data_IF_611431925751
#
_entry.id   IF_611431925751
#
_cell.length_a   1.000
_cell.length_b   1.000
_cell.length_c   1.000
_cell.angle_alpha   90.00
_cell.angle_beta   90.00
_cell.angle_gamma   90.00
#
_symmetry.space_group_name_H-M   'P 1'
#
loop_
_entity.id
_entity.type
_entity.pdbx_description
1 polymer ?
#
# COMPACT_ATOMS: atom_id res chain seq x y z
N UNK A 1 -0.17 18.78 9.60
CA UNK A 1 -0.65 17.50 10.24
C UNK A 1 -0.69 18.82 11.31
N UNK A 2 -1.84 19.25 11.28
CA UNK A 2 -2.30 20.10 13.10
C UNK A 2 -2.57 19.48 13.85
N UNK A 3 -3.31 18.07 14.12
CA UNK A 3 -3.27 17.10 15.21
C UNK A 3 -2.03 16.45 15.72
N UNK A 4 -1.79 17.15 16.67
CA UNK A 4 -0.42 16.93 18.12
C UNK A 4 -0.96 15.68 18.41
N UNK A 5 -2.10 15.00 18.78
CA UNK A 5 -2.72 14.25 19.52
C UNK A 5 -1.83 12.94 18.41
N UNK A 6 -2.58 13.05 17.17
CA UNK A 6 -2.04 12.42 16.08
C UNK A 6 -0.93 12.24 15.55
N UNK A 7 -0.20 12.81 15.67
CA UNK A 7 1.39 13.21 15.23
C UNK A 7 2.13 12.43 16.18
N UNK A 8 2.07 12.84 17.62
CA UNK A 8 1.86 11.60 18.82
C UNK A 8 2.19 10.53 18.87
N UNK A 9 0.88 9.80 18.15
CA UNK A 9 0.45 8.40 18.26
C UNK A 9 1.22 7.96 17.08
N UNK A 10 1.46 9.08 16.22
CA UNK A 10 2.24 8.02 14.78
C UNK A 10 3.64 8.06 15.14
N UNK A 11 4.48 8.59 16.06
CA UNK A 11 6.25 8.45 16.95
C UNK A 11 5.83 7.68 17.82
N UNK A 12 4.92 7.26 18.58
CA UNK A 12 5.18 6.35 19.14
C UNK A 12 4.87 4.58 18.33
N UNK A 13 4.14 5.22 17.62
CA UNK A 13 4.20 3.75 16.04
C UNK A 13 5.57 3.39 15.87
N UNK A 14 5.98 4.25 15.14
CA UNK A 14 7.84 4.27 14.68
C UNK A 14 8.36 3.96 15.39
N UNK A 15 8.37 4.59 17.17
CA UNK A 15 9.27 3.74 17.80
C UNK A 15 8.91 2.40 18.34
N UNK A 16 7.78 2.03 17.94
CA UNK A 16 7.54 0.25 18.20
C UNK A 16 8.15 -0.43 17.06
N UNK A 17 8.56 0.22 16.06
CA UNK A 17 9.33 -0.37 14.58
C UNK A 17 7.97 -0.57 13.92
N UNK A 18 6.96 -0.05 14.02
CA UNK A 18 6.47 -0.04 12.77
C UNK A 18 6.70 1.09 11.44
N UNK A 19 6.67 1.09 10.30
CA UNK A 19 6.73 1.82 9.16
C UNK A 19 5.80 2.78 9.33
N UNK A 20 5.73 3.69 9.24
CA UNK A 20 5.06 5.20 8.41
C UNK A 20 5.19 5.71 7.09
N UNK A 21 4.41 4.98 6.02
CA UNK A 21 4.27 5.39 4.64
C UNK A 21 3.47 6.57 4.18
N UNK A 22 3.42 7.03 2.44
CA UNK A 22 2.97 7.93 2.30
C UNK A 22 1.86 7.07 1.46
N UNK A 23 0.28 7.37 2.02
CA UNK A 23 0.00 6.53 1.45
C UNK A 23 -1.59 7.92 0.15
N UNK A 24 -0.62 8.22 -0.50
CA UNK A 24 -1.62 9.67 -1.32
C UNK A 24 -1.49 10.86 -0.76
N UNK A 25 -1.95 11.75 -1.05
CA UNK A 25 -2.15 12.98 -0.65
C UNK A 25 -3.46 13.76 -0.55
N UNK A 26 -4.39 13.74 -1.28
CA UNK A 26 -5.92 14.39 -1.22
C UNK A 26 -6.54 12.34 -1.29
N UNK A 27 -6.40 11.48 -1.55
CA UNK A 27 -6.79 10.43 -1.31
C UNK A 27 -8.16 10.29 -2.37
N UNK A 28 -8.16 11.02 -3.13
CA UNK A 28 -9.29 11.41 -4.10
C UNK A 28 -8.99 11.46 -5.90
N UNK A 29 -9.56 11.25 -7.27
CA UNK A 29 -9.24 11.40 -8.10
C UNK A 29 -10.58 12.30 -8.76
N UNK A 30 -9.67 13.10 -9.01
CA UNK A 30 -10.77 14.15 -10.28
C UNK A 30 -11.46 13.70 -10.69
N UNK A 31 -12.65 13.78 -11.34
CA UNK A 31 -13.83 12.98 -12.45
C UNK A 31 -12.74 13.57 -13.73
N UNK A 32 -12.75 13.53 -14.60
CA UNK A 32 -12.44 14.09 -16.26
C UNK A 32 -13.25 13.70 -17.12
N UNK A 33 -13.41 14.96 -18.11
CA UNK A 33 -13.83 14.27 -19.21
C UNK A 33 -13.47 13.41 -19.85
N UNK A 34 -14.66 12.51 -20.86
CA UNK A 34 -13.88 11.74 -22.19
C UNK A 34 -13.27 10.60 -21.51
N UNK A 35 -13.05 10.28 -20.69
CA UNK A 35 -12.52 8.85 -19.71
C UNK A 35 -12.98 7.78 -20.22
N UNK A 36 -11.78 6.89 -20.95
CA UNK A 36 -12.21 5.51 -21.41
C UNK A 36 -13.70 4.56 -20.52
N UNK A 37 -13.94 3.71 -21.09
CA UNK A 37 -14.84 3.24 -20.71
C UNK A 37 -14.27 2.22 -19.59
N UNK A 38 -13.35 1.50 -20.28
CA UNK A 38 -11.70 0.86 -19.18
C UNK A 38 -11.77 1.56 -18.20
N UNK A 39 -11.36 2.78 -18.43
CA UNK A 39 -10.60 3.71 -17.25
C UNK A 39 -11.60 3.77 -15.99
N UNK A 40 -13.36 3.94 -16.58
CA UNK A 40 -14.32 4.55 -15.83
C UNK A 40 -14.70 3.27 -15.17
N UNK A 41 -14.54 1.81 -15.68
CA UNK A 41 -14.83 1.15 -15.14
C UNK A 41 -13.91 0.46 -13.70
N UNK A 42 -12.48 0.80 -14.07
CA UNK A 42 -11.27 0.16 -13.14
C UNK A 42 -11.55 1.23 -11.86
N UNK A 43 -11.45 2.60 -12.26
CA UNK A 43 -11.71 3.46 -11.23
C UNK A 43 -12.92 4.34 -10.53
N UNK A 44 -14.08 3.56 -10.94
CA UNK A 44 -15.61 3.97 -10.62
C UNK A 44 -16.02 2.60 -9.87
N UNK A 45 -15.82 1.74 -10.45
CA UNK A 45 -16.43 0.54 -9.95
C UNK A 45 -15.76 -0.38 -9.22
N UNK A 46 -14.68 -0.21 -9.65
CA UNK A 46 -13.32 -1.13 -9.03
C UNK A 46 -12.27 -0.28 -7.35
N UNK A 47 -12.91 1.14 -7.69
CA UNK A 47 -11.84 1.91 -6.63
C UNK A 47 -12.38 2.96 -6.20
N UNK A 48 -13.51 3.16 -6.60
CA UNK A 48 -14.72 4.61 -5.83
C UNK A 48 -13.90 5.78 -6.16
N UNK A 49 -13.39 5.67 -7.45
CA UNK A 49 -12.39 7.35 -7.60
C UNK A 49 -11.37 7.50 -6.57
N UNK A 50 -10.84 6.27 -5.73
CA UNK A 50 -9.92 6.20 -5.21
C UNK A 50 -8.12 6.50 -5.83
N UNK A 51 -8.46 6.30 -7.07
CA UNK A 51 -7.21 6.12 -8.55
C UNK A 51 -6.21 7.76 -8.30
N UNK A 52 -6.18 8.11 -7.24
CA UNK A 52 -5.15 9.07 -7.20
C UNK A 52 -4.50 9.61 -8.32
N UNK A 53 -3.03 9.08 -8.53
CA UNK A 53 -2.08 8.27 -8.91
C UNK A 53 -1.63 7.79 -10.14
N UNK A 54 -3.02 7.35 -10.54
CA UNK A 54 -3.80 6.75 -11.95
C UNK A 54 -2.79 7.52 -13.15
N UNK A 55 -3.20 8.68 -13.38
CA UNK A 55 -3.27 9.66 -14.65
C UNK A 55 -2.92 10.66 -14.37
N UNK A 56 -2.08 11.13 -13.43
CA UNK A 56 -1.52 12.38 -12.98
C UNK A 56 0.29 12.41 -13.72
N UNK A 57 0.05 13.88 -14.17
CA UNK A 57 1.25 13.80 -14.61
C UNK A 57 3.11 13.88 -14.03
N UNK A 58 3.99 13.90 -14.28
CA UNK A 58 5.10 14.07 -13.49
C UNK A 58 4.76 14.57 -12.60
N UNK A 59 4.92 16.12 -13.01
CA UNK A 59 5.31 17.59 -11.74
C UNK A 59 4.08 17.55 -10.77
N UNK A 60 3.04 16.91 -11.51
CA UNK A 60 1.85 17.28 -10.21
C UNK A 60 1.98 16.03 -8.98
N UNK A 61 2.47 14.38 -9.66
CA UNK A 61 2.69 13.66 -8.77
C UNK A 61 4.25 14.36 -7.76
N UNK A 62 5.03 14.32 -8.19
CA UNK A 62 5.65 15.01 -7.99
C UNK A 62 5.84 15.89 -6.73
N UNK A 63 4.88 17.05 -7.19
CA UNK A 63 4.46 18.34 -5.87
C UNK A 63 3.60 17.74 -5.03
N UNK A 64 2.57 16.78 -5.09
CA UNK A 64 1.96 15.87 -4.20
C UNK A 64 2.81 15.04 -3.24
N UNK A 65 3.68 14.36 -3.82
CA UNK A 65 4.51 13.35 -2.78
C UNK A 65 5.39 14.37 -2.54
N UNK A 66 5.90 15.05 -2.49
CA UNK A 66 6.77 16.14 -2.11
C UNK A 66 5.97 16.93 -0.82
N UNK A 67 4.81 17.38 -0.87
CA UNK A 67 3.99 18.03 -0.59
C UNK A 67 3.78 16.92 1.03
N UNK A 68 3.24 15.93 0.96
CA UNK A 68 3.29 14.44 1.87
C UNK A 68 4.36 14.74 2.43
N UNK A 69 5.55 14.32 1.96
CA UNK A 69 6.62 14.02 2.77
C UNK A 69 7.12 15.50 3.51
N UNK A 70 7.21 16.48 3.24
CA UNK A 70 7.11 18.10 3.67
C UNK A 70 6.49 18.05 4.91
N UNK A 71 5.10 17.12 5.00
CA UNK A 71 4.27 17.45 6.16
C UNK A 71 4.70 16.38 7.30
N UNK A 72 5.54 15.12 6.73
CA UNK A 72 5.76 14.31 7.61
C UNK A 72 6.91 14.44 8.01
N UNK A 73 8.28 15.20 7.23
CA UNK A 73 9.19 15.85 8.02
C UNK A 73 8.97 16.94 9.34
N UNK A 74 7.76 17.67 9.00
CA UNK A 74 7.46 18.75 10.30
C UNK A 74 7.78 18.69 11.06
N UNK A 75 6.88 17.22 11.06
CA UNK A 75 6.35 16.05 12.53
C UNK A 75 7.80 15.43 12.79
N UNK A 76 8.78 15.01 12.38
CA UNK A 76 9.87 14.57 12.67
C UNK A 76 9.94 13.08 12.09
N UNK A 77 8.54 12.80 11.11
CA UNK A 77 9.09 11.30 10.72
C UNK A 77 9.44 11.75 8.99
N UNK A 78 10.53 10.34 8.97
CA UNK A 78 10.97 10.41 7.68
C UNK A 78 10.15 8.92 6.56
N UNK A 79 9.16 9.31 6.20
CA UNK A 79 8.46 8.10 4.81
C UNK A 79 9.51 7.87 4.22
N UNK A 80 9.87 6.30 3.91
CA UNK A 80 10.86 5.46 2.81
C UNK A 80 10.08 5.32 1.73
N UNK A 81 8.45 4.83 2.43
CA UNK A 81 7.74 4.65 1.05
C UNK A 81 6.64 5.15 0.53
N UNK A 82 5.87 4.76 -0.51
CA UNK A 82 4.98 5.46 -1.14
C UNK A 82 4.23 4.49 -1.75
N UNK A 83 2.71 4.49 -1.05
CA UNK A 83 1.83 3.15 -1.94
C UNK A 83 0.33 4.24 -2.07
N UNK A 84 0.89 4.06 -3.40
CA UNK A 84 -0.47 5.01 -4.04
C UNK A 84 -1.91 4.31 -3.12
N UNK A 85 -3.03 5.09 -3.66
CA UNK A 85 -4.72 4.76 -2.98
C UNK A 85 -4.75 3.98 -4.35
N UNK A 86 -5.25 2.52 -3.98
CA UNK A 86 -5.77 1.52 -4.33
C UNK A 86 -4.88 0.73 -4.87
N UNK A 87 -3.13 1.11 -5.34
CA UNK A 87 -2.34 0.48 -5.56
C UNK A 87 -2.32 0.93 -7.36
N UNK A 88 -3.31 2.15 -7.46
CA UNK A 88 -2.97 2.62 -9.07
C UNK A 88 -2.20 3.61 -9.38
N UNK A 89 -0.94 3.24 -9.11
CA UNK A 89 0.46 3.58 -9.68
C UNK A 89 0.34 3.94 -11.13
N UNK A 90 0.62 5.34 -11.59
CA UNK A 90 1.08 5.57 -13.33
C UNK A 90 2.33 5.41 -13.35
N UNK A 91 3.01 5.63 -14.75
CA UNK A 91 4.05 5.41 -15.11
C UNK A 91 4.74 6.83 -14.56
N UNK A 92 4.43 7.88 -14.70
CA UNK A 92 4.66 8.95 -14.76
C UNK A 92 4.85 8.94 -13.08
N UNK A 93 3.90 9.08 -12.58
CA UNK A 93 3.81 8.80 -10.69
C UNK A 93 5.00 7.84 -10.13
N UNK A 94 5.24 7.15 -10.99
CA UNK A 94 6.48 6.01 -10.39
C UNK A 94 7.47 6.91 -10.68
N UNK A 95 7.70 7.39 -11.65
CA UNK A 95 8.97 8.31 -11.59
C UNK A 95 8.71 9.33 -10.63
N UNK A 96 7.94 10.30 -10.58
CA UNK A 96 7.39 10.84 -9.64
C UNK A 96 8.50 10.35 -8.46
N UNK A 97 7.47 9.65 -7.59
CA UNK A 97 7.95 8.86 -6.46
C UNK A 97 9.64 8.56 -6.07
N UNK A 98 10.17 8.15 -7.47
CA UNK A 98 11.45 8.10 -7.07
C UNK A 98 11.94 9.16 -7.21
N UNK A 99 12.14 10.30 -8.05
CA UNK A 99 12.20 11.64 -7.69
C UNK A 99 12.52 12.16 -6.33
N UNK A 100 11.01 12.06 -6.10
CA UNK A 100 11.03 12.22 -4.23
C UNK A 100 11.47 11.52 -3.25
N UNK A 101 12.86 10.95 -3.68
CA UNK A 101 13.54 10.00 -2.89
C UNK A 101 12.73 8.97 -1.85
N UNK A 102 11.39 8.30 -2.98
CA UNK A 102 10.78 6.82 -2.15
C UNK A 102 12.08 6.00 -2.70
N UNK A 103 11.99 5.37 -1.67
CA UNK A 103 12.67 3.81 -1.82
C UNK A 103 12.13 3.36 -2.66
N UNK A 104 10.97 2.93 -2.25
CA UNK A 104 9.61 1.65 -2.78
C UNK A 104 8.65 2.08 -3.09
N UNK A 105 7.61 1.23 -4.31
CA UNK A 105 6.28 1.06 -4.26
C UNK A 105 5.92 -0.18 -3.64
N UNK A 106 4.53 -0.31 -3.52
CA UNK A 106 3.77 -1.49 -3.11
C UNK A 106 2.70 -1.58 -4.10
N UNK A 107 2.39 -2.74 -4.92
CA UNK A 107 1.32 -3.00 -5.88
C UNK A 107 0.10 -4.22 -5.31
N UNK A 108 -0.48 -4.39 -6.29
CA UNK A 108 -1.40 -5.60 -5.52
C UNK A 108 -0.81 -6.94 -5.75
N UNK A 109 0.03 -6.83 -6.45
CA UNK A 109 0.85 -8.12 -6.88
C UNK A 109 2.14 -8.38 -6.56
N UNK A 110 3.12 -7.13 -5.93
CA UNK A 110 4.37 -6.89 -5.85
C UNK A 110 4.67 -5.68 -4.72
N UNK A 111 6.20 -5.88 -4.86
CA UNK A 111 6.60 -4.42 -4.27
C UNK A 111 7.78 -3.91 -5.12
N UNK A 112 7.73 -2.91 -5.35
CA UNK A 112 8.79 -2.10 -6.14
C UNK A 112 9.96 -1.64 -5.66
N UNK A 113 11.32 -1.90 -6.02
CA UNK A 113 12.28 -0.83 -5.61
C UNK A 113 12.30 0.42 -6.54
N UNK A 114 12.23 1.34 -5.95
CA UNK A 114 12.34 2.38 -6.93
C UNK A 114 13.75 2.61 -6.81
N UNK A 115 14.97 2.41 -6.10
CA UNK A 115 15.93 3.28 -6.00
C UNK A 115 17.15 2.11 -6.94
N UNK A 116 16.43 0.39 -7.45
CA UNK A 116 17.33 -0.16 -8.64
C UNK A 116 16.24 -0.55 -9.33
N UNK A 117 15.29 -0.43 -9.45
CA UNK A 117 14.44 -0.72 -10.55
C UNK A 117 13.55 -2.41 -10.22
N UNK A 118 14.15 -3.16 -8.99
CA UNK A 118 13.60 -4.41 -8.73
C UNK A 118 12.30 -4.48 -8.69
N UNK A 119 11.74 -5.37 -9.61
CA UNK A 119 10.25 -5.75 -9.22
C UNK A 119 10.34 -7.33 -8.47
N UNK A 120 9.67 -7.11 -7.39
CA UNK A 120 9.40 -8.77 -6.61
C UNK A 120 8.06 -9.05 -6.08
N UNK A 121 8.03 -9.91 -6.95
CA UNK A 121 6.22 -10.82 -7.04
C UNK A 121 6.11 -11.23 -5.46
N UNK A 122 5.32 -10.79 -4.94
CA UNK A 122 4.68 -10.80 -3.59
C UNK A 122 3.06 -10.19 -3.66
N UNK A 123 2.19 -11.25 -3.31
CA UNK A 123 0.89 -11.10 -3.70
C UNK A 123 0.44 -10.99 -1.89
N UNK A 124 -0.87 -10.16 -2.17
CA UNK A 124 -1.55 -8.97 -1.16
C UNK A 124 -2.82 -10.25 -0.16
N UNK A 125 -2.88 -10.71 0.83
CA UNK A 125 -4.59 -11.02 1.17
C UNK A 125 -5.14 -9.25 1.47
N UNK A 126 -5.85 -9.50 1.03
CA UNK A 126 -7.06 -7.96 1.17
C UNK A 126 -8.61 -8.48 1.05
N UNK A 127 -9.11 -7.34 1.66
CA UNK A 127 -10.54 -8.01 1.22
C UNK A 127 -11.51 -6.91 1.00
N UNK A 128 -12.52 -6.92 0.15
CA UNK A 128 -13.63 -6.21 -0.11
C UNK A 128 -15.20 -6.42 0.98
N UNK A 129 -15.47 -5.25 1.43
CA UNK A 129 -16.48 -4.87 2.59
C UNK A 129 -17.75 -4.15 1.77
N UNK A 130 -17.75 -3.85 0.40
CA UNK A 130 -19.00 -2.77 -0.16
C UNK A 130 -19.66 -3.71 -0.17
N UNK A 131 -20.39 -5.11 -0.30
CA UNK A 131 -21.49 -5.59 -0.61
C UNK A 131 -21.34 -7.31 0.11
N UNK A 132 -22.58 -8.10 0.13
CA UNK A 132 -22.01 -9.35 1.11
C UNK A 132 -21.60 -10.53 -0.05
N UNK A 133 -21.39 -9.98 -1.61
CA UNK A 133 -21.44 -11.18 -2.68
C UNK A 133 -19.59 -11.08 -2.47
N UNK A 134 -19.12 -10.10 -2.31
CA UNK A 134 -17.83 -9.43 -2.26
C UNK A 134 -17.43 -9.88 -1.07
N UNK A 135 -17.40 -9.33 0.03
CA UNK A 135 -17.08 -10.20 0.74
C UNK A 135 -16.92 -11.57 1.25
N UNK A 136 -17.90 -12.31 0.55
CA UNK A 136 -17.98 -13.65 0.83
C UNK A 136 -17.08 -14.40 -0.13
N UNK A 137 -16.77 -13.60 -1.68
CA UNK A 137 -15.92 -13.62 -2.66
C UNK A 137 -14.31 -13.70 -1.75
N UNK A 138 -13.68 -12.65 -1.54
CA UNK A 138 -12.72 -12.29 -0.94
C UNK A 138 -12.39 -13.34 0.38
N UNK A 139 -13.59 -13.30 1.28
CA UNK A 139 -12.89 -15.06 2.00
C UNK A 139 -12.42 -15.65 1.40
N UNK A 140 -13.23 -16.32 0.60
CA UNK A 140 -12.92 -17.88 -0.60
C UNK A 140 -11.40 -17.60 -0.86
N UNK A 141 -11.64 -16.35 -1.52
CA UNK A 141 -10.42 -16.02 -2.58
C UNK A 141 -9.22 -16.34 -1.58
N UNK A 142 -9.45 -14.91 -0.60
CA UNK A 142 -8.06 -15.09 0.73
C UNK A 142 -7.76 -16.55 1.24
N UNK A 143 -8.35 -17.33 1.41
CA UNK A 143 -8.73 -18.78 2.35
C UNK A 143 -7.95 -19.45 1.05
N UNK A 144 -8.10 -19.60 -0.06
CA UNK A 144 -6.68 -20.50 -1.15
C UNK A 144 -5.65 -19.25 -1.36
N UNK A 145 -5.71 -18.29 -1.36
CA UNK A 145 -4.59 -17.48 -1.56
C UNK A 145 -3.50 -17.73 -0.42
N UNK A 146 -3.64 -17.82 0.60
CA UNK A 146 -3.06 -18.29 1.56
C UNK A 146 -2.12 -19.15 1.77
N UNK A 147 -3.02 -20.56 1.38
CA UNK A 147 -1.88 -21.71 0.97
C UNK A 147 -1.13 -21.31 0.05
N UNK A 148 -1.14 -21.29 -1.62
CA UNK A 148 -0.12 -20.74 -2.31
C UNK A 148 0.61 -19.24 -1.45
N UNK A 149 0.76 -18.83 -0.57
CA UNK A 149 1.63 -17.67 0.23
C UNK A 149 2.17 -18.99 1.20
N UNK A 150 2.45 -19.99 1.65
CA UNK A 150 3.10 -20.37 2.45
C UNK A 150 4.20 -20.53 1.84
N UNK A 151 4.82 -20.78 0.78
CA UNK A 151 5.98 -20.83 -0.36
C UNK A 151 6.49 -19.46 -0.47
N UNK A 152 5.70 -17.96 -0.40
CA UNK A 152 6.52 -17.57 -0.99
C UNK A 152 7.35 -16.18 -0.29
N UNK A 153 8.51 -15.74 -0.48
CA UNK A 153 9.47 -14.93 -0.38
C UNK A 153 8.61 -13.95 0.81
N UNK A 154 7.83 -12.99 0.23
CA UNK A 154 6.97 -12.09 1.16
C UNK A 154 5.28 -12.27 1.24
N UNK A 155 4.64 -12.78 2.07
CA UNK A 155 3.24 -12.96 1.89
C UNK A 155 2.69 -11.27 2.74
N UNK A 156 1.70 -10.43 2.30
CA UNK A 156 1.56 -9.49 2.36
C UNK A 156 0.03 -9.84 3.01
N UNK A 157 -0.14 -9.16 4.14
CA UNK A 157 -1.45 -8.59 4.53
C UNK A 157 -1.97 -7.37 4.42
N UNK A 158 -3.40 -6.58 3.84
CA UNK A 158 -3.74 -5.89 3.91
C UNK A 158 -4.76 -5.60 4.65
N UNK A 159 -5.27 -4.49 5.66
CA UNK A 159 -6.38 -4.20 6.48
C UNK A 159 -6.67 -2.82 6.81
N UNK A 160 -7.67 -2.64 6.26
CA UNK A 160 -8.84 -1.45 5.60
C UNK A 160 -9.67 -1.06 7.20
N UNK A 161 -9.64 -0.18 7.70
CA UNK A 161 -10.62 0.37 8.67
C UNK A 161 -11.81 -0.29 8.45
N UNK A 162 -12.87 -0.41 7.18
CA UNK A 162 -14.06 -0.85 7.28
C UNK A 162 -13.68 -2.14 7.57
N UNK A 163 -12.22 -3.02 7.53
CA UNK A 163 -12.79 -4.74 7.59
C UNK A 163 -13.08 -4.98 9.20
N UNK A 164 -12.51 -3.90 10.01
CA UNK A 164 -12.99 -4.44 11.16
C UNK A 164 -14.35 -4.02 11.83
N UNK A 165 -15.12 -3.89 10.66
CA UNK A 165 -16.57 -3.60 11.07
C UNK A 165 -17.17 -5.05 11.11
N UNK A 166 -16.81 -5.95 10.26
CA UNK A 166 -16.74 -7.10 9.39
C UNK A 166 -16.25 -8.09 10.02
N UNK A 167 -16.87 -9.08 11.32
CA UNK A 167 -16.15 -10.42 12.34
C UNK A 167 -15.84 -10.88 11.60
N UNK A 168 -16.48 -11.80 10.55
CA UNK A 168 -16.34 -13.22 9.36
C UNK A 168 -14.65 -12.59 8.87
N UNK A 169 -14.79 -11.26 8.25
CA UNK A 169 -13.32 -10.94 8.03
C UNK A 169 -12.42 -11.04 8.82
N UNK A 170 -12.51 -10.26 9.86
CA UNK A 170 -11.62 -9.74 11.08
C UNK A 170 -11.03 -11.12 11.56
N UNK A 171 -11.75 -12.38 11.70
CA UNK A 171 -11.17 -13.38 11.85
C UNK A 171 -10.69 -14.18 11.75
N UNK A 172 -10.98 -14.38 9.95
CA UNK A 172 -10.06 -14.40 8.94
C UNK A 172 -8.70 -14.03 9.08
N UNK A 173 -8.20 -12.40 8.88
CA UNK A 173 -7.52 -11.58 9.28
C UNK A 173 -6.59 -12.39 9.99
N UNK A 174 -7.15 -12.46 11.27
CA UNK A 174 -6.31 -13.30 12.31
C UNK A 174 -5.90 -14.52 12.74
N UNK A 175 -6.37 -15.08 12.01
CA UNK A 175 -6.16 -16.84 11.65
C UNK A 175 -5.41 -17.21 10.68
N UNK A 176 -5.43 -16.43 9.44
CA UNK A 176 -4.12 -16.26 8.79
C UNK A 176 -3.32 -15.37 9.08
N UNK A 177 -3.11 -14.51 9.44
CA UNK A 177 -2.03 -13.79 10.27
C UNK A 177 -0.90 -14.61 11.17
N UNK A 178 -1.95 -15.53 12.02
CA UNK A 178 -1.39 -16.20 12.92
C UNK A 178 -0.54 -17.36 12.20
N UNK A 179 -0.91 -18.12 11.01
CA UNK A 179 -0.53 -19.45 10.67
C UNK A 179 0.72 -18.61 9.76
N UNK A 180 0.53 -17.27 9.14
CA UNK A 180 1.82 -16.80 8.51
C UNK A 180 2.64 -16.69 9.31
N UNK A 181 3.04 -16.17 10.59
CA UNK A 181 3.84 -15.85 11.78
C UNK A 181 4.25 -17.22 12.36
N UNK A 182 3.77 -18.50 11.98
CA UNK A 182 4.38 -19.60 12.50
C UNK A 182 5.68 -19.71 12.41
N UNK A 183 6.05 -19.70 10.67
CA UNK A 183 7.35 -19.83 10.31
C UNK A 183 7.86 -18.63 9.14
N UNK A 184 7.58 -18.01 9.93
CA UNK A 184 7.69 -16.31 9.08
C UNK A 184 8.14 -15.13 10.06
N UNK A 185 9.10 -13.77 10.06
CA UNK A 185 9.13 -13.10 11.00
C UNK A 185 8.45 -11.95 10.13
N UNK A 186 7.58 -11.43 11.07
CA UNK A 186 7.10 -10.16 10.85
C UNK A 186 8.38 -8.95 10.68
N UNK A 187 8.27 -8.07 9.55
CA UNK A 187 9.05 -7.22 8.77
C UNK A 187 8.54 -6.25 7.72
N UNK A 188 9.08 -4.67 7.93
CA UNK A 188 8.75 -3.77 7.58
C UNK A 188 8.75 -3.75 6.05
N UNK A 189 8.52 -3.19 5.10
CA UNK A 189 8.87 -2.78 3.89
C UNK A 189 10.06 -2.35 3.38
N UNK A 190 10.71 -1.51 4.40
CA UNK A 190 11.77 -0.68 4.58
C UNK A 190 13.03 -1.86 4.58
N UNK A 191 12.59 -2.75 5.38
CA UNK A 191 13.79 -3.91 6.12
C UNK A 191 13.73 -4.73 5.01
N UNK A 192 12.71 -5.16 4.65
CA UNK A 192 12.75 -6.10 3.81
C UNK A 192 13.39 -5.62 2.68
N UNK A 193 12.92 -4.43 2.04
CA UNK A 193 14.14 -4.39 0.99
C UNK A 193 15.64 -3.88 0.85
N UNK A 194 15.89 -3.06 2.24
CA UNK A 194 17.52 -3.02 2.81
C UNK A 194 18.27 -4.71 2.74
N UNK A 195 17.07 -5.17 3.11
CA UNK A 195 17.84 -6.73 2.79
C UNK A 195 17.70 -7.51 1.61
N UNK A 196 17.06 -7.16 1.08
CA UNK A 196 16.62 -7.63 -0.65
C UNK A 196 18.42 -7.19 -1.61
N UNK A 197 18.63 -5.64 -0.98
CA UNK A 197 19.88 -5.11 -1.36
C UNK A 197 20.92 -5.70 -0.80
N UNK A 198 21.06 -6.00 0.12
CA UNK A 198 22.30 -6.60 1.20
C UNK A 198 22.60 -7.87 0.20
N UNK A 199 21.52 -8.92 -0.05
CA UNK A 199 21.55 -10.02 -0.39
C UNK A 199 22.22 -9.85 -1.90
N UNK A 200 22.14 -8.60 -2.61
CA UNK A 200 22.59 -8.71 -3.76
C UNK A 200 23.76 -8.14 -4.15
N UNK A 201 24.83 -8.01 -3.20
CA UNK A 201 25.78 -7.13 -3.03
C UNK A 201 25.95 -5.52 -3.76
N UNK A 202 24.89 -5.19 -3.15
CA UNK A 202 24.64 -3.33 -3.43
C UNK A 202 24.30 -2.81 -2.21
#
# INVERSE_FOLDING_TARGET
MDDRGFVRWLQGLEAQGHEIVIHGYFHERPRRDGEKVGEKFLTRFYTEDEGEFYDLDYDEAFRRITLARDEFAKAGITPRGFVAPAWLLGSAAERAAAAAEMEYTTRLTGVRDLRFGDNFHARTLTYSVRNGWRRTASLAWNGVLARHLAGALLARVSIHPPDLNHLEIWRQILRLTDRLVEDRMATTYRDWIAERRTRRGV
#
